data_IF_188586374963
#
_entry.id   IF_188586374963
#
_cell.length_a   1.000
_cell.length_b   1.000
_cell.length_c   1.000
_cell.angle_alpha   90.00
_cell.angle_beta   90.00
_cell.angle_gamma   90.00
#
_symmetry.space_group_name_H-M   'P 1'
#
loop_
_entity.id
_entity.type
_entity.pdbx_description
1 polymer ?
#
# COMPACT_ATOMS: atom_id res chain seq x y z
N UNK A 1 6.78 5.14 -17.77
CA UNK A 1 5.20 4.83 -17.58
C UNK A 1 4.99 4.06 -16.03
N UNK A 2 3.93 4.59 -15.57
CA UNK A 2 3.61 4.38 -13.97
C UNK A 2 2.81 3.30 -13.88
N UNK A 3 3.40 1.84 -13.02
CA UNK A 3 2.50 0.88 -12.98
C UNK A 3 2.36 1.01 -11.59
N UNK A 4 1.07 0.31 -11.06
CA UNK A 4 0.90 0.12 -9.72
C UNK A 4 1.08 -1.78 -9.58
N UNK A 5 1.53 -2.02 -8.53
CA UNK A 5 1.97 -3.24 -8.53
C UNK A 5 1.15 -3.94 -7.14
N UNK A 6 0.45 -4.54 -7.36
CA UNK A 6 -0.61 -5.14 -6.05
C UNK A 6 -0.09 -6.63 -5.67
N UNK A 7 -0.18 -7.17 -4.09
CA UNK A 7 -0.32 -8.14 -3.85
C UNK A 7 -1.60 -8.15 -2.38
N UNK A 8 -2.59 -8.77 -2.56
CA UNK A 8 -3.68 -9.16 -2.17
C UNK A 8 -3.29 -10.71 -0.84
N UNK A 9 -2.83 -10.29 -0.03
CA UNK A 9 -2.93 -11.80 0.93
C UNK A 9 -4.35 -11.96 1.53
N UNK A 10 -4.70 -12.99 2.38
CA UNK A 10 -6.28 -12.90 3.57
C UNK A 10 -6.51 -11.69 4.36
N UNK A 11 -5.62 -11.09 4.79
CA UNK A 11 -5.40 -10.16 5.85
C UNK A 11 -5.04 -8.41 5.46
N UNK A 12 -4.30 -8.25 3.84
CA UNK A 12 -3.03 -7.62 3.60
C UNK A 12 -3.18 -7.41 2.39
N UNK A 13 -2.83 -6.23 1.96
CA UNK A 13 -2.68 -5.47 0.88
C UNK A 13 -1.29 -4.77 0.48
N UNK A 14 -0.05 -5.32 0.15
CA UNK A 14 1.09 -4.73 -0.45
C UNK A 14 0.97 -4.26 -1.78
N UNK A 15 0.92 -3.02 -1.82
CA UNK A 15 1.54 -2.23 -3.13
C UNK A 15 2.67 -1.57 -3.57
N UNK A 16 3.47 -1.16 -4.57
CA UNK A 16 4.37 -0.66 -5.15
C UNK A 16 3.75 0.37 -6.38
N UNK A 17 4.20 1.67 -6.17
CA UNK A 17 3.93 2.34 -7.47
C UNK A 17 5.41 2.34 -8.23
N UNK A 18 5.82 2.38 -9.29
CA UNK A 18 6.71 1.88 -10.26
C UNK A 18 6.81 3.00 -11.39
N UNK A 19 8.06 3.44 -11.87
CA UNK A 19 7.86 4.19 -12.57
C UNK A 19 9.14 3.30 -13.48
N UNK A 20 8.29 2.75 -14.62
CA UNK A 20 8.84 1.38 -15.96
C UNK A 20 9.97 2.96 -16.91
N UNK A 21 10.37 3.87 -16.56
CA UNK A 21 11.33 4.73 -17.43
C UNK A 21 12.68 3.99 -16.92
N UNK A 22 12.93 3.99 -15.06
CA UNK A 22 14.02 3.82 -14.66
C UNK A 22 13.94 3.00 -13.52
N UNK A 23 12.92 2.21 -13.45
CA UNK A 23 12.20 1.08 -12.71
C UNK A 23 12.17 1.64 -10.99
N UNK A 24 12.24 2.89 -10.87
CA UNK A 24 12.34 3.60 -9.76
C UNK A 24 11.08 3.32 -8.98
N UNK A 25 10.87 2.73 -7.48
CA UNK A 25 10.06 2.52 -7.11
C UNK A 25 9.19 4.09 -6.47
N UNK A 26 8.12 4.58 -6.90
CA UNK A 26 8.46 6.12 -6.61
C UNK A 26 7.39 6.11 -4.81
N UNK A 27 6.58 5.10 -4.72
CA UNK A 27 6.08 4.62 -3.48
C UNK A 27 5.26 3.20 -3.04
N UNK A 28 5.66 2.83 -1.77
CA UNK A 28 5.20 1.91 -1.44
C UNK A 28 4.76 1.18 -0.14
N UNK A 29 3.60 0.23 0.18
CA UNK A 29 2.82 0.62 1.56
C UNK A 29 2.01 -1.39 1.26
N UNK A 30 1.55 -0.84 2.33
CA UNK A 30 0.92 -2.20 3.21
C UNK A 30 0.06 -1.93 4.10
N UNK A 31 -1.23 -2.31 3.57
CA UNK A 31 -2.56 -2.26 4.07
C UNK A 31 -2.81 -3.70 5.20
N UNK A 32 -2.48 -3.60 6.35
CA UNK A 32 -2.51 -5.11 7.42
C UNK A 32 -3.71 -4.61 8.25
N UNK A 33 -3.99 -6.33 9.01
CA UNK A 33 -5.14 -6.16 9.76
C UNK A 33 -6.24 -5.91 9.07
N UNK A 34 -6.74 -6.27 7.97
CA UNK A 34 -7.87 -5.92 7.27
C UNK A 34 -8.68 -7.00 7.52
N UNK A 35 -10.14 -6.66 8.00
CA UNK A 35 -11.28 -6.75 8.64
C UNK A 35 -11.08 -7.23 10.13
N UNK A 36 -10.02 -6.52 10.69
CA UNK A 36 -9.48 -6.66 12.20
C UNK A 36 -9.52 -5.07 12.86
N UNK A 37 -8.56 -4.35 13.08
CA UNK A 37 -8.22 -3.06 13.43
C UNK A 37 -7.71 -2.23 12.70
N UNK A 38 -7.27 -2.80 11.34
CA UNK A 38 -7.05 -2.19 9.89
C UNK A 38 -5.45 -1.35 10.54
N UNK A 39 -4.23 -1.44 10.32
CA UNK A 39 -3.08 -0.49 9.81
C UNK A 39 -2.54 -0.57 8.33
N UNK A 40 -2.10 0.97 7.64
CA UNK A 40 -1.56 1.02 6.81
C UNK A 40 -0.37 2.15 7.08
N UNK A 41 0.76 1.60 6.59
CA UNK A 41 2.51 2.17 6.23
C UNK A 41 2.44 2.51 4.91
N UNK A 42 3.10 3.43 4.66
CA UNK A 42 3.10 3.92 3.57
C UNK A 42 4.49 4.94 3.11
N UNK A 43 5.43 4.57 2.74
CA UNK A 43 6.64 5.18 1.93
C UNK A 43 7.09 5.76 0.94
N UNK A 44 7.58 6.99 0.93
CA UNK A 44 8.04 7.43 -0.68
C UNK A 44 9.37 7.01 -1.23
N UNK A 45 9.47 7.12 -2.38
CA UNK A 45 11.28 7.19 -2.97
C UNK A 45 11.90 8.18 -2.31
N UNK A 46 11.38 9.16 -2.09
CA UNK A 46 11.93 11.09 -1.48
C UNK A 46 11.88 10.49 -0.06
N UNK A 47 11.07 9.68 0.91
CA UNK A 47 11.63 9.45 2.04
C UNK A 47 10.59 9.82 3.30
N UNK A 48 9.34 10.29 2.47
CA UNK A 48 8.35 10.65 3.07
C UNK A 48 7.42 9.61 3.86
N UNK A 49 7.09 9.32 5.09
CA UNK A 49 6.46 8.32 5.51
C UNK A 49 4.96 8.66 6.45
N UNK A 50 3.78 7.43 6.03
CA UNK A 50 2.72 7.83 6.62
C UNK A 50 2.40 6.85 7.16
N UNK A 51 1.70 6.57 8.55
CA UNK A 51 1.29 5.57 8.79
C UNK A 51 0.24 5.94 9.86
N UNK A 52 -0.77 5.05 9.83
CA UNK A 52 -1.86 5.45 10.80
C UNK A 52 -3.42 4.12 10.87
N UNK A 53 -3.73 3.80 11.49
CA UNK A 53 -4.77 3.20 12.55
C UNK A 53 -6.07 3.73 11.53
N UNK A 54 -6.26 2.61 10.47
CA UNK A 54 -7.76 2.92 9.84
C UNK A 54 -8.67 1.15 9.34
N UNK A 55 -10.00 1.36 9.65
CA UNK A 55 -10.50 0.83 9.46
C UNK A 55 -10.87 -0.02 8.46
N UNK A 56 -10.16 -0.86 7.71
CA UNK A 56 -10.35 -1.64 6.38
C UNK A 56 -11.53 -2.94 6.45
N UNK A 57 -12.89 -2.68 6.79
CA UNK A 57 -13.54 -3.73 6.76
C UNK A 57 -12.96 -4.96 5.89
N UNK A 58 -12.83 -4.36 3.98
CA UNK A 58 -12.39 -5.25 3.41
C UNK A 58 -11.26 -4.87 2.51
N UNK A 59 -10.61 -5.98 1.55
CA UNK A 59 -9.97 -4.96 0.63
C UNK A 59 -10.30 -4.41 -0.34
N UNK A 60 -11.36 -3.81 -0.42
CA UNK A 60 -11.93 -2.70 -0.74
C UNK A 60 -11.87 -1.34 -0.33
N UNK A 61 -11.92 -1.17 0.86
CA UNK A 61 -11.75 0.17 1.97
C UNK A 61 -10.75 -0.16 1.83
N UNK A 62 -9.47 -1.04 2.07
CA UNK A 62 -8.22 -0.77 2.27
C UNK A 62 -7.09 -0.69 1.01
N UNK A 63 -7.89 -0.01 -0.60
CA UNK A 63 -7.58 0.27 -1.61
C UNK A 63 -7.84 1.75 -1.84
N UNK A 64 -9.03 2.28 -1.00
CA UNK A 64 -9.26 3.56 -1.38
C UNK A 64 -8.33 4.61 -0.88
#
# INVERSE_FOLDING_TARGET
MIILVVNAGSSSLKYQLIDMNDESVIAKGNCDRIGIDGHISHKTGDGRKFEADCDFPTHTEAFQ
#
